data_IF_663023021113
#
_entry.id   IF_663023021113
#
_cell.length_a   1.000
_cell.length_b   1.000
_cell.length_c   1.000
_cell.angle_alpha   90.00
_cell.angle_beta   90.00
_cell.angle_gamma   90.00
#
_symmetry.space_group_name_H-M   'P 1'
#
loop_
_entity.id
_entity.type
_entity.pdbx_description
1 polymer ?
#
# COMPACT_ATOMS: atom_id res chain seq x y z
N UNK A 1 12.30 -26.74 13.04
CA UNK A 1 13.11 -25.62 12.54
C UNK A 1 14.62 -25.70 12.64
N UNK A 2 15.19 -25.17 10.84
CA UNK A 2 16.01 -25.80 10.83
C UNK A 2 17.09 -23.75 11.87
N UNK A 3 16.45 -22.75 11.59
CA UNK A 3 17.12 -21.65 11.95
C UNK A 3 16.14 -20.84 12.41
N UNK A 4 16.78 -19.94 13.42
CA UNK A 4 15.74 -18.48 13.55
C UNK A 4 16.94 -17.21 13.42
N UNK A 5 16.14 -16.29 12.90
CA UNK A 5 16.58 -14.90 12.90
C UNK A 5 15.99 -14.04 13.74
N UNK A 6 16.61 -13.16 14.84
CA UNK A 6 15.70 -12.19 15.62
C UNK A 6 16.34 -10.97 15.29
N UNK A 7 15.42 -10.06 15.18
CA UNK A 7 15.74 -8.73 14.84
C UNK A 7 15.75 -7.98 15.98
N UNK A 8 16.77 -7.22 16.07
CA UNK A 8 16.48 -6.73 17.47
C UNK A 8 15.97 -4.92 17.15
N UNK A 9 15.14 -4.36 18.01
CA UNK A 9 14.21 -3.19 17.98
C UNK A 9 13.51 -3.20 17.14
N UNK A 10 13.33 -4.57 16.51
CA UNK A 10 11.69 -4.50 15.21
C UNK A 10 10.35 -4.42 16.55
N UNK A 11 9.82 -3.96 16.14
CA UNK A 11 8.41 -3.74 16.96
C UNK A 11 7.36 -5.13 16.69
N UNK A 12 6.93 -5.06 15.16
CA UNK A 12 6.41 -5.64 14.36
C UNK A 12 6.84 -5.82 13.15
N UNK A 13 6.36 -6.68 12.26
CA UNK A 13 6.86 -7.55 10.78
C UNK A 13 5.58 -7.60 10.36
N UNK A 14 4.93 -6.81 9.97
CA UNK A 14 3.94 -7.30 8.86
C UNK A 14 3.35 -7.40 7.81
N UNK A 15 5.40 -7.44 7.17
CA UNK A 15 5.32 -7.79 5.63
C UNK A 15 6.10 -9.51 5.73
N UNK A 16 5.68 -10.03 4.43
CA UNK A 16 6.44 -11.63 4.10
C UNK A 16 7.16 -11.42 3.52
N UNK A 17 8.65 -12.23 3.72
CA UNK A 17 9.65 -12.84 3.53
C UNK A 17 9.42 -13.27 2.14
N UNK A 18 10.66 -13.19 0.98
CA UNK A 18 10.30 -13.11 -0.55
C UNK A 18 11.46 -14.37 -0.77
N UNK A 19 11.42 -15.73 -1.03
CA UNK A 19 12.24 -16.21 -1.50
C UNK A 19 13.23 -16.65 -2.92
N UNK A 20 14.21 -15.99 -3.44
CA UNK A 20 14.31 -15.91 -5.33
C UNK A 20 15.59 -16.94 -5.03
N UNK A 21 15.49 -17.99 -6.01
CA UNK A 21 17.00 -18.94 -6.26
C UNK A 21 17.51 -19.02 -4.32
N UNK A 22 18.40 -18.89 -4.16
CA UNK A 22 19.37 -18.66 -3.23
C UNK A 22 19.43 -17.83 -2.52
N UNK A 23 18.67 -16.50 -2.50
CA UNK A 23 18.36 -15.56 -2.01
C UNK A 23 17.22 -15.25 -1.00
N UNK A 24 16.96 -15.01 0.19
CA UNK A 24 15.64 -14.73 0.90
C UNK A 24 15.73 -13.11 1.16
N UNK A 25 14.50 -12.25 0.90
CA UNK A 25 14.50 -10.94 1.03
C UNK A 25 13.57 -10.90 2.30
N UNK A 26 14.05 -9.78 3.39
CA UNK A 26 13.42 -9.74 4.58
C UNK A 26 13.08 -8.37 4.76
N UNK A 27 12.21 -7.81 4.54
CA UNK A 27 11.95 -6.09 4.88
C UNK A 27 11.51 -6.64 6.52
N UNK A 28 11.86 -5.32 7.48
CA UNK A 28 11.85 -5.54 8.57
C UNK A 28 11.10 -3.70 8.91
N UNK A 29 10.25 -3.54 9.46
CA UNK A 29 9.58 -2.57 9.94
C UNK A 29 9.47 -1.97 10.77
N UNK A 30 8.59 -1.20 11.35
CA UNK A 30 8.95 -0.65 13.02
C UNK A 30 10.31 -0.42 13.46
N UNK A 31 10.47 0.39 14.02
CA UNK A 31 11.94 0.95 13.88
C UNK A 31 13.10 -0.13 13.82
N UNK A 32 12.67 -0.65 12.65
CA UNK A 32 14.36 -0.76 11.92
C UNK A 32 14.24 -0.77 10.74
N UNK A 33 13.20 -0.07 9.94
CA UNK A 33 13.12 0.22 8.76
C UNK A 33 13.91 -0.27 7.36
N UNK A 34 14.56 -1.59 7.61
CA UNK A 34 15.31 -2.53 6.74
C UNK A 34 15.16 -3.40 6.20
N UNK A 35 15.55 -3.91 4.54
CA UNK A 35 15.69 -4.74 3.84
C UNK A 35 16.84 -5.40 4.19
N UNK A 36 16.72 -6.96 4.19
CA UNK A 36 17.93 -7.76 4.34
C UNK A 36 17.95 -8.58 3.09
N UNK A 37 18.83 -8.80 2.91
CA UNK A 37 19.00 -10.11 1.76
C UNK A 37 20.01 -11.21 2.67
N UNK A 38 19.32 -11.93 2.63
CA UNK A 38 20.16 -13.56 2.96
C UNK A 38 20.84 -14.71 2.05
N UNK A 39 21.72 -15.03 2.12
CA UNK A 39 22.24 -16.20 1.28
C UNK A 39 21.51 -16.71 2.33
N UNK A 40 20.98 -18.40 1.17
CA UNK A 40 20.70 -19.45 2.07
C UNK A 40 20.94 -20.33 1.20
N UNK A 41 21.49 -20.37 0.56
CA UNK A 41 22.52 -21.79 0.15
C UNK A 41 23.00 -22.87 0.55
N UNK A 42 23.48 -22.46 2.29
CA UNK A 42 23.97 -23.43 3.00
C UNK A 42 22.67 -22.87 4.24
N UNK A 43 21.38 -24.16 3.86
CA UNK A 43 20.47 -24.11 4.89
C UNK A 43 20.97 -23.97 6.30
N UNK A 44 21.70 -24.31 7.11
CA UNK A 44 22.61 -24.56 8.19
C UNK A 44 23.04 -22.99 8.99
N UNK A 45 22.97 -22.42 7.68
CA UNK A 45 24.32 -20.97 8.09
C UNK A 45 23.48 -19.90 7.18
N UNK A 46 22.53 -19.17 7.00
CA UNK A 46 22.07 -18.38 6.83
C UNK A 46 22.85 -16.82 7.13
N UNK A 47 23.58 -16.46 5.64
CA UNK A 47 24.56 -14.74 5.77
C UNK A 47 23.89 -13.48 4.92
N UNK A 48 23.83 -13.04 5.93
CA UNK A 48 23.58 -11.23 4.91
C UNK A 48 24.53 -11.35 3.80
N UNK A 49 24.18 -11.09 3.03
CA UNK A 49 24.71 -10.55 1.72
C UNK A 49 24.69 -8.74 1.69
N UNK A 50 23.80 -8.25 2.02
CA UNK A 50 23.23 -6.65 2.02
C UNK A 50 22.36 -6.67 3.02
N UNK A 51 22.45 -5.02 3.09
CA UNK A 51 21.21 -4.40 3.54
C UNK A 51 20.97 -3.21 3.43
N UNK A 52 19.47 -3.64 3.22
CA UNK A 52 19.27 -1.43 2.57
C UNK A 52 18.43 -0.96 3.93
N UNK A 53 18.72 0.45 3.97
CA UNK A 53 18.36 1.21 4.88
C UNK A 53 17.12 2.15 4.01
N UNK A 54 15.76 1.90 4.49
CA UNK A 54 14.76 3.20 4.36
C UNK A 54 14.87 4.12 5.45
N UNK A 55 14.56 5.33 4.74
CA UNK A 55 14.10 6.65 5.67
C UNK A 55 12.77 6.48 5.93
N UNK A 56 11.90 5.69 5.89
CA UNK A 56 10.62 5.63 6.70
C UNK A 56 10.53 4.03 6.49
N UNK A 57 9.61 3.94 7.41
CA UNK A 57 9.02 2.52 7.19
C UNK A 57 8.71 1.81 6.45
N UNK A 58 9.60 0.52 6.32
CA UNK A 58 9.13 -0.19 5.26
C UNK A 58 8.03 -1.30 5.81
N UNK A 59 6.74 -1.36 4.99
CA UNK A 59 5.47 -2.31 5.58
C UNK A 59 5.00 -3.24 4.56
N UNK A 60 5.39 -3.29 3.36
CA UNK A 60 5.22 -4.13 2.26
C UNK A 60 5.93 -5.26 2.22
N UNK A 61 5.71 -6.50 2.02
CA UNK A 61 6.63 -7.41 1.42
C UNK A 61 7.61 -6.86 0.14
N UNK A 62 8.39 -8.31 0.02
CA UNK A 62 9.70 -7.61 -0.73
C UNK A 62 8.80 -8.24 -2.55
N UNK A 63 8.61 -7.41 -2.97
CA UNK A 63 8.03 -7.86 -4.62
C UNK A 63 9.78 -7.92 -5.53
N UNK A 64 10.23 -8.86 -5.98
CA UNK A 64 10.89 -9.45 -7.05
C UNK A 64 10.72 -9.16 -8.51
N UNK A 65 11.17 -9.37 -9.46
CA UNK A 65 11.47 -9.37 -10.69
C UNK A 65 12.46 -8.54 -11.70
N UNK A 66 12.56 -9.04 -12.65
CA UNK A 66 13.53 -8.60 -13.75
C UNK A 66 13.20 -7.57 -14.49
N UNK A 67 13.90 -6.42 -14.60
CA UNK A 67 13.50 -5.01 -15.90
C UNK A 67 14.23 -5.59 -17.16
N UNK A 68 13.05 -5.06 -17.82
CA UNK A 68 13.23 -5.03 -19.24
C UNK A 68 14.58 -4.77 -20.39
N UNK A 69 16.11 -4.25 -19.07
CA UNK A 69 17.48 -4.53 -19.06
C UNK A 69 17.83 -4.92 -18.81
N UNK A 70 17.49 -6.97 -17.97
CA UNK A 70 17.99 -7.57 -17.82
C UNK A 70 18.59 -7.40 -16.42
N UNK A 71 17.89 -6.49 -15.57
CA UNK A 71 18.29 -6.11 -13.78
C UNK A 71 17.43 -6.80 -13.32
N UNK A 72 18.11 -7.28 -12.04
CA UNK A 72 17.05 -7.91 -11.17
C UNK A 72 16.92 -7.41 -10.05
N UNK A 73 15.82 -7.04 -9.77
CA UNK A 73 15.32 -5.67 -8.70
C UNK A 73 14.26 -6.40 -8.12
N UNK A 74 14.53 -6.06 -6.50
CA UNK A 74 13.32 -6.16 -5.40
C UNK A 74 12.72 -4.83 -4.97
N UNK A 75 11.40 -4.44 -4.83
CA UNK A 75 10.47 -3.83 -4.65
C UNK A 75 9.76 -3.21 -3.58
N UNK A 76 9.84 -2.71 -2.32
CA UNK A 76 9.28 -2.19 -1.42
C UNK A 76 8.21 -0.92 -1.15
N UNK A 77 7.58 -1.11 -0.83
CA UNK A 77 6.79 0.32 0.13
C UNK A 77 6.72 0.91 1.98
N UNK A 78 6.11 2.09 1.93
CA UNK A 78 6.65 2.64 3.11
C UNK A 78 5.30 3.13 3.47
N UNK A 79 5.58 3.56 4.61
CA UNK A 79 4.52 4.24 5.50
C UNK A 79 4.55 5.80 5.12
N UNK A 80 5.80 6.61 4.43
CA UNK A 80 5.52 7.57 3.45
C UNK A 80 4.96 7.88 2.33
N UNK A 81 4.41 6.63 2.17
CA UNK A 81 4.03 6.64 0.65
C UNK A 81 4.72 5.97 -0.62
N UNK A 82 6.10 5.89 -0.09
CA UNK A 82 7.25 6.02 -1.53
C UNK A 82 7.75 4.17 -1.72
N UNK A 83 7.72 3.80 -3.56
CA UNK A 83 7.96 2.66 -3.81
C UNK A 83 9.61 2.76 -3.78
N UNK A 84 10.31 2.01 -3.08
CA UNK A 84 11.89 1.70 -3.51
C UNK A 84 12.32 0.61 -4.80
N UNK A 85 12.90 1.21 -5.61
CA UNK A 85 13.72 -0.08 -6.54
C UNK A 85 15.01 -0.27 -6.08
N UNK A 86 15.13 -1.46 -5.77
CA UNK A 86 16.52 -1.83 -4.81
C UNK A 86 16.88 -2.73 -5.99
N UNK A 87 18.51 -2.94 -6.57
CA UNK A 87 18.96 -3.75 -7.23
C UNK A 87 19.07 -5.51 -5.97
N UNK A 88 18.63 -6.17 -6.47
CA UNK A 88 18.67 -6.83 -5.29
C UNK A 88 20.05 -8.00 -5.76
N UNK A 89 21.32 -7.81 -6.33
CA UNK A 89 22.53 -8.20 -6.29
C UNK A 89 23.05 -7.53 -4.91
N UNK A 90 22.70 -6.51 -4.74
CA UNK A 90 24.06 -5.79 -4.25
C UNK A 90 23.36 -4.72 -3.11
N UNK A 91 21.88 -4.62 -2.92
CA UNK A 91 21.41 -4.03 -2.09
C UNK A 91 20.97 -2.53 -2.17
N UNK A 92 21.83 -1.83 -3.64
CA UNK A 92 21.88 -0.34 -3.89
C UNK A 92 20.33 0.64 -4.55
N UNK A 93 19.90 1.50 -3.70
CA UNK A 93 18.76 1.97 -4.32
C UNK A 93 18.85 2.47 -5.84
N UNK A 94 18.33 1.99 -6.85
CA UNK A 94 17.90 3.31 -8.14
C UNK A 94 17.29 3.65 -8.50
N UNK A 95 16.23 3.70 -7.63
CA UNK A 95 15.38 4.78 -7.48
C UNK A 95 14.28 4.89 -6.12
N UNK A 96 13.64 5.90 -5.93
CA UNK A 96 12.70 6.04 -4.87
C UNK A 96 11.44 7.05 -5.13
N UNK A 97 10.26 6.59 -5.30
CA UNK A 97 9.26 7.44 -5.76
C UNK A 97 8.44 7.56 -4.98
N UNK A 98 7.26 8.23 -4.71
CA UNK A 98 6.33 8.87 -4.12
C UNK A 98 4.89 8.65 -4.71
N UNK A 99 4.18 7.46 -4.87
CA UNK A 99 3.34 7.11 -5.23
C UNK A 99 2.12 7.62 -4.55
N UNK A 100 2.11 8.27 -3.30
CA UNK A 100 0.64 8.30 -2.87
C UNK A 100 -0.48 9.40 -3.44
N UNK A 101 -1.54 8.62 -3.85
CA UNK A 101 -2.61 9.70 -4.81
C UNK A 101 -2.74 11.24 -4.15
N UNK A 102 -2.76 11.22 -2.64
CA UNK A 102 -3.17 12.17 -1.63
C UNK A 102 -1.88 12.45 -0.61
N UNK A 103 -1.95 13.60 0.49
CA UNK A 103 -1.26 14.02 1.84
C UNK A 103 -2.07 12.45 2.41
N UNK A 104 -0.74 12.02 3.28
CA UNK A 104 -0.95 10.77 3.82
C UNK A 104 -1.59 9.36 3.17
N UNK A 105 -1.27 9.02 2.04
CA UNK A 105 -1.19 8.10 1.51
C UNK A 105 0.09 7.39 1.76
N UNK A 106 -0.53 5.99 2.25
CA UNK A 106 0.88 5.17 2.17
C UNK A 106 0.78 3.93 1.62
N UNK A 107 1.99 3.03 1.27
CA UNK A 107 1.85 2.02 0.88
C UNK A 107 1.79 0.63 1.78
N UNK A 108 1.18 -0.48 1.41
CA UNK A 108 0.80 -1.14 2.37
C UNK A 108 0.66 -2.70 1.59
N UNK A 109 0.22 -2.78 0.46
CA UNK A 109 0.24 -3.61 -0.63
C UNK A 109 1.65 -3.72 -1.80
N UNK A 110 1.99 -4.97 -1.36
CA UNK A 110 3.51 -5.42 -2.38
C UNK A 110 3.32 -4.73 -3.79
N UNK A 111 3.98 -3.78 -4.43
CA UNK A 111 4.30 -3.07 -5.78
C UNK A 111 4.56 -4.65 -6.40
N UNK A 112 4.41 -4.49 -7.82
CA UNK A 112 4.49 -5.75 -8.83
C UNK A 112 5.05 -5.09 -9.53
N UNK A 113 6.07 -5.75 -10.27
CA UNK A 113 7.14 -5.19 -11.95
C UNK A 113 5.99 -5.82 -13.02
N UNK A 114 5.36 -5.27 -13.61
CA UNK A 114 5.01 -5.95 -14.91
C UNK A 114 5.91 -5.08 -15.95
N UNK A 115 6.41 -5.41 -16.86
CA UNK A 115 7.03 -5.56 -18.00
C UNK A 115 7.96 -4.50 -18.06
N UNK A 116 7.43 -3.02 -18.18
CA UNK A 116 8.27 -1.71 -17.88
C UNK A 116 8.10 -0.81 -17.27
N UNK A 117 6.53 -1.49 -16.27
CA UNK A 117 5.86 -1.05 -15.19
C UNK A 117 6.51 -1.65 -13.72
N UNK A 118 5.85 -0.61 -13.00
CA UNK A 118 5.65 -0.93 -11.41
C UNK A 118 4.65 -0.44 -11.00
N UNK A 119 3.40 -1.78 -10.59
CA UNK A 119 2.03 -1.47 -10.20
C UNK A 119 2.67 -1.60 -8.87
N UNK A 120 1.92 0.16 -7.95
CA UNK A 120 1.90 -0.01 -6.82
C UNK A 120 0.27 0.59 -6.23
N UNK A 121 0.13 -0.40 -5.28
CA UNK A 121 -1.17 0.39 -4.41
C UNK A 121 -1.02 1.23 -3.52
N UNK A 122 -1.92 1.84 -3.46
CA UNK A 122 -2.20 2.87 -2.68
C UNK A 122 -3.08 2.94 -1.92
N UNK A 123 -2.88 3.11 -0.68
CA UNK A 123 -3.78 3.10 1.03
C UNK A 123 -3.90 3.99 1.34
N UNK A 124 -4.11 4.65 2.47
CA UNK A 124 -4.36 5.80 3.12
C UNK A 124 -4.50 5.56 4.67
N UNK A 125 -3.73 7.04 5.50
CA UNK A 125 -3.75 7.03 6.94
C UNK A 125 -4.90 7.85 7.73
N UNK A 126 -5.94 8.26 6.85
CA UNK A 126 -6.48 8.93 7.13
C UNK A 126 -7.87 8.65 8.24
N UNK A 127 -8.59 7.20 7.78
CA UNK A 127 -9.21 6.39 9.03
C UNK A 127 -8.25 6.49 10.52
N UNK A 128 -6.93 6.44 10.74
CA UNK A 128 -6.43 6.92 11.95
C UNK A 128 -6.77 7.78 12.55
N UNK A 129 -6.66 9.18 11.73
CA UNK A 129 -6.88 10.16 12.11
C UNK A 129 -7.89 10.66 12.25
N UNK A 130 -8.77 10.24 11.99
CA UNK A 130 -10.60 10.60 12.34
C UNK A 130 -11.30 10.23 14.19
N UNK A 131 -9.51 9.55 14.66
CA UNK A 131 -9.78 9.53 16.13
C UNK A 131 -9.62 10.93 16.56
N UNK A 132 -9.52 11.81 16.12
CA UNK A 132 -8.84 13.43 16.16
C UNK A 132 -9.72 14.20 15.69
N UNK A 133 -10.42 14.30 16.93
CA UNK A 133 -11.70 16.20 16.55
C UNK A 133 -11.18 17.38 16.08
N UNK A 134 -9.67 17.14 15.82
CA UNK A 134 -8.87 18.46 15.35
C UNK A 134 -9.31 18.14 13.42
N UNK A 135 -8.80 16.82 13.47
CA UNK A 135 -8.94 16.54 12.11
C UNK A 135 -10.01 16.38 11.45
N UNK A 136 -10.61 17.25 9.82
CA UNK A 136 -11.61 17.12 9.49
C UNK A 136 -12.03 16.41 8.20
N UNK A 137 -12.56 14.80 8.68
CA UNK A 137 -12.48 13.76 8.09
C UNK A 137 -13.98 13.63 7.01
N UNK A 138 -13.86 13.06 5.74
CA UNK A 138 -12.91 12.10 5.54
C UNK A 138 -12.96 12.48 3.93
N UNK A 139 -11.79 12.44 3.30
CA UNK A 139 -10.80 13.45 1.96
C UNK A 139 -10.39 12.11 1.34
N UNK A 140 -9.69 11.21 1.46
CA UNK A 140 -8.84 10.53 1.09
C UNK A 140 -9.63 8.81 0.67
N UNK A 141 -9.39 8.75 -0.55
CA UNK A 141 -9.82 7.01 -0.98
C UNK A 141 -7.96 6.96 -1.73
N UNK A 142 -8.02 5.30 -1.79
CA UNK A 142 -6.79 4.45 -2.08
C UNK A 142 -7.28 4.24 -3.83
N UNK A 143 -6.32 3.75 -3.88
CA UNK A 143 -6.09 3.48 -5.78
C UNK A 143 -4.77 2.87 -5.76
N UNK A 144 -4.21 2.70 -7.30
CA UNK A 144 -3.06 1.84 -8.08
C UNK A 144 -2.82 3.27 -8.79
N UNK A 145 -1.41 3.39 -8.25
CA UNK A 145 -0.35 3.85 -8.91
C UNK A 145 0.70 2.89 -10.02
N UNK A 146 0.58 3.27 -11.70
CA UNK A 146 1.27 2.76 -12.13
C UNK A 146 3.29 3.59 -12.62
N UNK A 147 4.20 3.11 -11.76
CA UNK A 147 5.55 3.82 -12.49
C UNK A 147 6.52 3.17 -13.38
N UNK A 148 7.52 4.19 -14.55
CA UNK A 148 8.19 3.83 -15.09
C UNK A 148 8.96 2.85 -14.45
N UNK A 149 9.41 1.51 -14.73
CA UNK A 149 10.62 0.52 -14.64
C UNK A 149 11.95 1.52 -13.87
N UNK A 150 12.43 2.17 -15.20
CA UNK A 150 13.09 2.14 -15.21
C UNK A 150 13.57 4.14 -14.54
N UNK A 151 12.66 5.07 -14.38
CA UNK A 151 12.96 6.02 -14.40
C UNK A 151 12.28 6.21 -12.74
N UNK A 152 11.52 5.57 -12.56
CA UNK A 152 10.58 5.65 -10.96
C UNK A 152 9.18 6.56 -11.65
N UNK A 153 9.22 7.24 -12.75
CA UNK A 153 8.18 8.64 -13.12
C UNK A 153 6.63 8.04 -13.15
N UNK A 154 5.82 8.51 -12.30
CA UNK A 154 4.62 7.85 -12.84
C UNK A 154 4.33 8.25 -14.31
N UNK A 155 3.05 6.75 -14.63
CA UNK A 155 2.44 6.76 -16.07
C UNK A 155 0.86 6.82 -15.91
N UNK A 156 0.43 6.65 -14.99
CA UNK A 156 -0.81 6.95 -14.72
C UNK A 156 -1.18 6.53 -12.99
N UNK A 157 -2.35 7.31 -12.62
CA UNK A 157 -3.06 7.16 -11.81
C UNK A 157 -4.69 6.38 -12.05
N UNK A 158 -4.99 5.05 -11.20
CA UNK A 158 -6.21 4.36 -10.91
C UNK A 158 -6.68 4.80 -9.65
N UNK A 159 -7.50 5.86 -9.75
CA UNK A 159 -8.31 5.97 -8.33
C UNK A 159 -9.83 5.29 -8.04
N UNK A 160 -10.03 4.94 -6.89
CA UNK A 160 -10.85 3.96 -6.65
C UNK A 160 -12.42 4.71 -6.68
N UNK A 161 -12.32 5.83 -6.70
CA UNK A 161 -13.59 6.80 -6.73
C UNK A 161 -13.50 8.37 -7.24
N UNK A 162 -13.94 9.13 -6.80
CA UNK A 162 -14.02 10.60 -7.33
C UNK A 162 -13.32 11.27 -5.94
N UNK A 163 -12.91 12.29 -6.26
CA UNK A 163 -12.80 13.36 -5.52
C UNK A 163 -13.28 13.45 -4.14
N UNK A 164 -13.38 13.38 -2.63
CA UNK A 164 -14.49 13.64 -2.23
C UNK A 164 -14.79 14.87 -1.77
N UNK A 165 -16.00 15.29 -1.46
CA UNK A 165 -16.94 16.92 -1.36
C UNK A 165 -17.47 17.16 -0.12
N UNK A 166 -17.40 18.22 0.41
CA UNK A 166 -18.24 18.53 1.90
C UNK A 166 -19.72 17.98 1.23
N UNK A 167 -20.35 17.34 2.57
CA UNK A 167 -21.46 16.35 2.33
C UNK A 167 -22.16 17.16 3.93
N UNK A 168 -21.81 17.53 4.56
CA UNK A 168 -22.79 17.94 6.23
C UNK A 168 -21.90 18.73 6.89
N UNK A 169 -22.08 19.71 7.00
CA UNK A 169 -21.70 20.53 8.45
C UNK A 169 -21.86 19.53 9.76
N UNK A 170 -20.17 19.59 10.36
CA UNK A 170 -20.22 18.38 11.57
C UNK A 170 -20.70 19.74 12.91
N UNK A 171 -20.71 20.64 13.04
CA UNK A 171 -21.51 21.28 13.94
C UNK A 171 -20.19 21.90 14.88
N UNK A 172 -19.18 22.03 14.45
CA UNK A 172 -17.91 22.76 14.98
C UNK A 172 -17.35 23.49 13.72
N UNK A 173 -17.67 24.24 13.25
CA UNK A 173 -17.09 24.75 12.03
C UNK A 173 -16.53 23.77 11.37
N UNK A 174 -16.51 22.94 10.69
CA UNK A 174 -15.94 21.72 10.23
C UNK A 174 -16.71 21.16 8.87
N UNK A 175 -16.51 20.47 8.08
CA UNK A 175 -17.29 19.56 7.22
C UNK A 175 -16.65 17.92 7.45
N UNK A 176 -18.21 17.10 7.46
CA UNK A 176 -18.05 16.06 7.17
C UNK A 176 -18.06 15.73 5.32
N UNK A 177 -16.75 14.94 5.21
CA UNK A 177 -16.27 14.78 3.62
C UNK A 177 -16.75 13.16 3.01
N UNK A 178 -17.30 13.21 1.60
CA UNK A 178 -17.15 11.81 0.69
C UNK A 178 -17.08 12.17 -0.26
N UNK A 179 -17.36 10.92 -1.31
CA UNK A 179 -17.02 10.06 -0.77
C UNK A 179 -15.49 9.82 -0.07
N UNK A 180 -14.98 8.36 0.46
CA UNK A 180 -13.93 8.46 1.11
C UNK A 180 -14.04 7.22 1.67
N UNK A 181 -12.21 6.64 1.94
CA UNK A 181 -12.09 5.12 2.06
C UNK A 181 -12.06 3.99 0.52
N UNK A 182 -12.37 3.02 0.20
CA UNK A 182 -11.49 1.99 -0.61
C UNK A 182 -10.34 2.11 -0.56
N UNK A 183 -9.12 1.43 0.48
CA UNK A 183 -7.60 1.73 0.79
C UNK A 183 -7.76 0.28 -0.42
N UNK A 184 -6.40 0.08 -1.08
CA UNK A 184 -5.98 -0.71 -1.97
C UNK A 184 -4.68 -1.63 -1.12
N UNK A 185 -5.02 -2.48 0.11
CA UNK A 185 -4.01 -3.24 1.58
C UNK A 185 -3.12 -4.44 0.43
N UNK A 186 -3.86 -5.31 -0.37
CA UNK A 186 -3.24 -6.32 -1.38
C UNK A 186 -2.28 -5.31 -2.06
N UNK A 187 -1.65 -6.85 -2.51
CA UNK A 187 -0.75 -6.57 -3.98
C UNK A 187 -1.83 -7.56 -5.16
N UNK A 188 -1.58 -6.33 -6.01
CA UNK A 188 -2.05 -6.59 -7.80
C UNK A 188 -2.41 -8.30 -7.93
N UNK A 189 -3.10 -8.60 -8.17
CA UNK A 189 -2.99 -9.70 -9.36
C UNK A 189 -3.14 -9.31 -10.74
N UNK A 190 -1.93 -9.79 -11.54
CA UNK A 190 -2.17 -9.32 -13.00
C UNK A 190 -2.50 -10.36 -13.84
N UNK A 191 -3.43 -9.75 -14.78
CA UNK A 191 -4.32 -10.99 -16.11
C UNK A 191 -3.21 -10.12 -17.21
N UNK A 192 -2.20 -10.17 -17.83
CA UNK A 192 -1.32 -10.02 -18.79
C UNK A 192 -2.22 -10.61 -20.26
N UNK A 193 -3.15 -11.52 -20.38
CA UNK A 193 -3.81 -12.18 -21.36
C UNK A 193 -5.30 -11.22 -21.95
N UNK A 194 -5.90 -10.58 -20.11
CA UNK A 194 -6.58 -9.54 -20.72
C UNK A 194 -6.66 -8.16 -20.47
N UNK A 195 -5.22 -7.58 -20.42
CA UNK A 195 -4.72 -6.77 -20.05
C UNK A 195 -5.56 -5.82 -19.17
N UNK A 196 -5.21 -6.28 -17.88
CA UNK A 196 -6.09 -6.10 -16.31
C UNK A 196 -5.02 -6.29 -15.22
N UNK A 197 -5.62 -5.39 -14.36
CA UNK A 197 -5.05 -5.75 -12.83
C UNK A 197 -6.48 -6.00 -12.12
N UNK A 198 -6.28 -6.96 -11.07
CA UNK A 198 -7.24 -7.04 -10.07
C UNK A 198 -6.86 -6.19 -8.50
N UNK A 199 -7.50 -5.86 -8.02
CA UNK A 199 -6.91 -5.28 -6.78
C UNK A 199 -8.76 -5.69 -5.35
N UNK A 200 -7.89 -5.81 -4.24
CA UNK A 200 -9.43 -6.12 -3.24
C UNK A 200 -9.16 -3.98 -3.10
N UNK A 201 -10.42 -3.51 -2.12
CA UNK A 201 -10.62 -2.82 -1.50
C UNK A 201 -10.95 -2.84 -0.14
N UNK A 202 -10.78 -1.90 0.86
CA UNK A 202 -11.74 -1.99 2.10
C UNK A 202 -12.43 -0.80 2.17
N UNK A 203 -13.06 -0.46 3.15
CA UNK A 203 -14.27 -0.15 3.33
C UNK A 203 -14.57 1.37 3.40
N UNK A 204 -15.37 1.68 3.39
CA UNK A 204 -15.56 3.48 3.37
C UNK A 204 -15.24 4.23 4.62
N UNK A 205 -15.05 5.41 4.69
CA UNK A 205 -14.44 6.14 6.13
C UNK A 205 -15.59 6.99 6.17
N UNK A 206 -16.31 7.45 5.35
CA UNK A 206 -17.71 8.15 5.25
C UNK A 206 -18.60 7.54 4.55
N UNK A 207 -20.36 8.46 5.21
CA UNK A 207 -21.20 7.65 4.38
C UNK A 207 -21.99 8.83 3.37
N UNK A 208 -22.29 8.65 2.50
CA UNK A 208 -22.36 7.16 2.10
C UNK A 208 -21.47 6.35 1.63
N UNK A 209 -21.59 4.96 1.58
CA UNK A 209 -20.66 4.30 0.96
C UNK A 209 -20.83 4.30 -0.51
N UNK A 210 -18.79 3.79 -0.91
CA UNK A 210 -19.20 4.19 -2.36
C UNK A 210 -19.01 2.42 -3.33
N UNK A 211 -19.70 2.41 -4.35
CA UNK A 211 -19.86 1.02 -4.54
C UNK A 211 -18.27 -0.02 -5.13
N UNK A 212 -16.97 1.35 -4.90
CA UNK A 212 -15.80 0.19 -4.80
C UNK A 212 -15.20 -0.01 -3.84
N UNK A 213 -16.02 0.69 -2.47
CA UNK A 213 -15.71 -0.25 -0.87
C UNK A 213 -15.93 -1.26 -0.91
N UNK A 214 -14.93 -2.43 -0.25
CA UNK A 214 -14.96 -3.90 0.41
C UNK A 214 -15.93 -4.25 -0.97
N UNK A 215 -14.72 -3.91 -2.24
CA UNK A 215 -14.80 -4.87 -3.84
C UNK A 215 -13.23 -5.38 -4.63
N UNK A 216 -13.97 -5.75 -5.57
CA UNK A 216 -12.99 -6.63 -6.01
C UNK A 216 -13.48 -5.40 -7.55
N UNK A 217 -12.18 -5.14 -7.59
CA UNK A 217 -11.96 -3.67 -9.02
C UNK A 217 -10.94 -4.27 -10.42
N UNK A 218 -11.53 -4.74 -11.43
CA UNK A 218 -11.01 -4.73 -12.43
C UNK A 218 -10.23 -3.37 -13.76
N UNK A 219 -8.90 -3.15 -13.04
CA UNK A 219 -8.31 -2.00 -13.67
C UNK A 219 -7.30 -2.32 -15.23
N UNK A 220 -7.62 -1.71 -15.97
CA UNK A 220 -7.03 -1.72 -17.52
C UNK A 220 -5.49 -1.30 -16.90
N UNK A 221 -4.74 -2.23 -16.87
CA UNK A 221 -3.01 -2.14 -17.24
C UNK A 221 -2.33 -1.14 -17.89
N UNK A 222 -3.13 -0.74 -19.05
CA UNK A 222 -2.41 0.66 -19.83
C UNK A 222 -2.60 1.06 -19.19
N UNK A 223 -3.71 1.68 -19.02
CA UNK A 223 -4.76 2.84 -18.69
C UNK A 223 -4.59 3.57 -17.26
N UNK A 224 -4.77 2.93 -16.52
CA UNK A 224 -5.52 2.74 -15.13
C UNK A 224 -7.37 3.26 -14.72
N UNK A 225 -7.96 3.05 -15.92
CA UNK A 225 -9.03 2.92 -15.90
C UNK A 225 -9.69 1.55 -15.49
N UNK A 226 -10.85 1.88 -14.17
CA UNK A 226 -11.89 0.87 -13.72
C UNK A 226 -12.25 0.13 -15.02
N UNK A 227 -12.37 -1.14 -15.47
CA UNK A 227 -13.47 -1.85 -16.15
C UNK A 227 -14.48 -2.17 -15.90
N UNK A 228 -14.68 -2.94 -14.67
CA UNK A 228 -15.67 -3.11 -13.86
C UNK A 228 -15.18 -3.60 -12.43
N UNK A 229 -16.31 -2.99 -11.68
CA UNK A 229 -16.47 -3.67 -9.95
C UNK A 229 -17.51 -4.75 -9.67
N UNK A 230 -16.82 -5.27 -8.24
CA UNK A 230 -18.01 -6.06 -7.78
C UNK A 230 -18.03 -5.80 -6.44
N UNK A 231 -19.10 -4.95 -5.98
CA UNK A 231 -19.36 -4.55 -4.32
C UNK A 231 -19.56 -6.31 -3.75
N UNK A 232 -18.66 -6.45 -2.55
CA UNK A 232 -18.94 -7.35 -2.21
C UNK A 232 -19.53 -7.34 -0.51
N UNK A 233 -19.30 -6.38 -0.20
CA UNK A 233 -19.97 -5.79 1.41
C UNK A 233 -20.72 -4.23 1.12
N UNK A 234 -22.02 -4.38 0.68
CA UNK A 234 -22.47 -2.97 0.39
C UNK A 234 -23.01 -2.20 1.93
N UNK A 235 -22.68 -1.00 2.08
CA UNK A 235 -23.04 -0.02 3.72
C UNK A 235 -22.23 -0.44 4.36
N UNK A 236 -21.07 -0.95 4.20
CA UNK A 236 -19.92 -0.87 5.28
C UNK A 236 -19.09 0.00 5.59
N UNK A 237 -19.33 1.08 6.67
CA UNK A 237 -18.22 2.17 6.55
C UNK A 237 -18.04 1.95 8.43
N UNK A 238 -16.94 2.44 8.26
CA UNK A 238 -15.82 1.98 9.35
C UNK A 238 -14.31 3.44 9.26
N UNK A 239 -14.75 3.87 10.43
CA UNK A 239 -13.37 4.88 11.15
C UNK A 239 -13.43 4.70 12.82
N UNK A 240 -11.77 4.92 12.90
CA UNK A 240 -11.56 4.98 14.45
C UNK A 240 -12.33 5.98 14.97
N UNK A 241 -12.92 7.15 14.65
CA UNK A 241 -13.76 7.73 15.25
C UNK A 241 -15.41 7.03 15.70
N UNK A 242 -15.32 5.92 15.43
CA UNK A 242 -16.77 5.30 15.40
C UNK A 242 -16.27 4.33 16.10
N UNK A 243 -14.79 3.91 16.35
CA UNK A 243 -14.98 2.93 17.47
C UNK A 243 -15.50 2.85 18.81
N UNK A 244 -16.30 1.75 19.53
CA UNK A 244 -16.97 1.69 20.51
C UNK A 244 -16.18 1.52 21.71
N UNK A 245 -14.73 1.27 21.92
CA UNK A 245 -13.92 1.42 23.05
C UNK A 245 -13.86 2.48 23.57
N UNK A 246 -14.30 3.60 22.45
CA UNK A 246 -14.34 5.17 23.11
C UNK A 246 -15.63 5.42 23.36
N UNK A 247 -15.87 5.87 25.11
CA UNK A 247 -17.03 6.26 25.83
C UNK A 247 -17.54 7.30 25.16
N UNK A 248 -17.41 7.91 24.13
CA UNK A 248 -17.79 9.23 23.56
C UNK A 248 -17.27 9.02 22.11
N UNK A 249 -18.56 9.27 21.16
CA UNK A 249 -18.44 9.28 19.91
C UNK A 249 -17.41 10.60 19.13
N UNK A 250 -16.60 10.37 18.62
CA UNK A 250 -16.05 11.66 18.09
C UNK A 250 -16.97 11.70 16.77
N UNK A 251 -16.74 13.57 16.67
CA UNK A 251 -17.40 13.81 15.50
C UNK A 251 -17.46 13.81 13.83
N UNK A 252 -15.98 12.90 14.19
CA UNK A 252 -15.90 12.31 12.84
C UNK A 252 -16.33 10.67 12.76
N UNK A 253 -17.62 10.51 13.84
CA UNK A 253 -18.23 9.13 13.36
C UNK A 253 -19.21 9.41 11.89
N UNK A 254 -19.30 8.98 11.44
CA UNK A 254 -20.20 9.12 9.98
C UNK A 254 -20.65 7.99 9.58
N UNK A 255 -21.23 6.48 10.76
CA UNK A 255 -21.92 5.63 10.55
C UNK A 255 -23.11 5.69 10.96
N UNK A 256 -24.02 7.04 10.74
CA UNK A 256 -25.03 7.03 11.03
C UNK A 256 -25.94 7.26 9.97
#
# INVERSE_FOLDING_TARGET
VAWTIAFPNAITMRSQAAVVGNTLFVPVGESNNRLFAFDISDNAKPCIQWIYEGKQTLRTSAGFGTRSDGKKVVLVGDMGGFVHMIDAMNGKELWSQHMGLFPGSISTGTPVLVGDKVIAPSSQYEIMLAGQDSHECCKIHGGVVALDAITGKRVWEGHTMEQAKPLRDRGDGKMIWGPSGAPVWNSPSIDLKRNQLYVGTGEANSAPAHKNTNAVIAIDLKTGKEKWSFHATPNDIYNIGCDLHSKKELLNCTSA
#
